data_IF_643604814814
#
_entry.id   IF_643604814814
#
_cell.length_a   1.000
_cell.length_b   1.000
_cell.length_c   1.000
_cell.angle_alpha   90.00
_cell.angle_beta   90.00
_cell.angle_gamma   90.00
#
_symmetry.space_group_name_H-M   'P 1'
#
loop_
_entity.id
_entity.type
_entity.pdbx_description
1 polymer ?
#
# COMPACT_ATOMS: atom_id res chain seq x y z
N UNK A 1 4.53 -20.44 -24.98
CA UNK A 1 5.90 -19.69 -24.27
C UNK A 1 5.34 -19.51 -23.10
N UNK A 2 6.49 -19.77 -22.16
CA UNK A 2 5.93 -20.20 -20.48
C UNK A 2 6.12 -19.11 -19.63
N UNK A 3 5.07 -18.14 -19.19
CA UNK A 3 4.93 -17.47 -17.78
C UNK A 3 5.76 -18.05 -16.97
N UNK A 4 6.63 -17.19 -16.45
CA UNK A 4 7.37 -17.32 -15.39
C UNK A 4 6.31 -17.09 -14.37
N UNK A 5 6.43 -18.64 -13.65
CA UNK A 5 5.68 -18.21 -12.24
C UNK A 5 5.93 -17.49 -11.18
N UNK A 6 6.61 -16.97 -11.48
CA UNK A 6 7.22 -15.44 -10.63
C UNK A 6 6.74 -14.20 -10.76
N UNK A 7 5.96 -14.24 -12.17
CA UNK A 7 5.02 -13.14 -12.71
C UNK A 7 3.67 -12.87 -12.04
N UNK A 8 3.12 -14.50 -11.74
CA UNK A 8 2.18 -15.01 -11.08
C UNK A 8 1.61 -14.82 -9.67
N UNK A 9 2.92 -14.56 -9.17
CA UNK A 9 2.99 -14.44 -7.39
C UNK A 9 3.11 -13.10 -7.53
N UNK A 10 3.82 -12.59 -7.92
CA UNK A 10 4.18 -10.59 -7.55
C UNK A 10 2.33 -10.13 -8.08
N UNK A 11 1.61 -10.65 -8.55
CA UNK A 11 -0.11 -10.20 -9.20
C UNK A 11 -0.79 -10.22 -7.96
N UNK A 12 -1.13 -11.30 -7.14
CA UNK A 12 -1.71 -11.20 -6.31
C UNK A 12 -1.60 -10.27 -4.86
N UNK A 13 0.28 -10.56 -4.36
CA UNK A 13 0.38 -9.67 -2.79
C UNK A 13 0.68 -8.37 -3.34
N UNK A 14 0.10 -7.73 -5.09
CA UNK A 14 0.30 -6.30 -4.95
C UNK A 14 -1.36 -6.22 -3.75
N UNK A 15 -2.62 -6.58 -4.29
CA UNK A 15 -3.67 -6.36 -3.65
C UNK A 15 -4.10 -6.72 -2.21
N UNK A 16 -2.93 -7.25 -1.72
CA UNK A 16 -2.48 -7.44 -0.67
C UNK A 16 -2.81 -6.18 0.63
N UNK A 17 -3.81 -5.67 1.57
CA UNK A 17 -3.49 -4.35 2.52
C UNK A 17 -2.20 -4.49 3.14
N UNK A 18 -1.30 -3.60 3.00
CA UNK A 18 -0.73 -3.33 4.60
C UNK A 18 -0.94 -3.71 5.85
N UNK A 19 -0.41 -4.37 7.26
CA UNK A 19 -1.00 -3.99 8.16
C UNK A 19 0.12 -3.26 9.23
N UNK A 20 -0.53 -2.40 10.12
CA UNK A 20 0.52 -1.34 11.30
C UNK A 20 1.05 -2.56 11.77
N UNK A 21 2.28 -2.55 11.97
CA UNK A 21 3.24 -3.25 13.48
C UNK A 21 4.07 -1.98 13.62
N UNK A 22 4.15 -2.36 15.22
CA UNK A 22 4.94 -1.41 15.79
C UNK A 22 5.05 -2.36 17.20
N UNK A 23 6.84 -2.27 16.99
CA UNK A 23 7.58 -2.92 18.37
C UNK A 23 8.67 -1.75 18.56
N UNK A 24 8.19 -1.51 20.03
CA UNK A 24 9.18 -0.41 20.66
C UNK A 24 8.53 0.77 19.77
N UNK A 25 9.70 1.60 19.56
CA UNK A 25 9.89 3.22 18.52
C UNK A 25 9.64 2.66 16.93
N UNK A 26 10.12 1.53 17.05
CA UNK A 26 9.78 1.42 15.33
C UNK A 26 8.39 1.44 14.66
N UNK A 27 8.07 2.11 13.98
CA UNK A 27 6.49 1.41 13.38
C UNK A 27 6.82 0.86 11.85
N UNK A 28 6.55 0.10 11.58
CA UNK A 28 6.71 -0.63 10.17
C UNK A 28 4.84 -0.96 9.26
N UNK A 29 4.98 -1.01 8.47
CA UNK A 29 3.74 -2.15 7.82
C UNK A 29 4.20 -3.14 7.47
N UNK A 30 3.52 -3.97 7.29
CA UNK A 30 3.67 -5.86 6.95
C UNK A 30 2.47 -6.15 6.39
N UNK A 31 2.99 -6.94 5.39
CA UNK A 31 2.16 -7.90 4.82
C UNK A 31 3.15 -9.13 3.99
N UNK A 32 2.32 -9.92 4.06
CA UNK A 32 2.55 -11.64 3.64
C UNK A 32 1.64 -12.45 2.54
N UNK A 33 2.00 -13.12 1.50
CA UNK A 33 1.21 -14.41 1.26
C UNK A 33 1.80 -15.46 1.14
N UNK A 34 1.43 -16.42 1.19
CA UNK A 34 1.35 -17.94 1.84
C UNK A 34 0.86 -17.93 0.05
N UNK A 35 1.48 -19.65 -0.25
CA UNK A 35 0.83 -20.09 -1.34
C UNK A 35 1.16 -21.58 -1.27
N UNK A 36 0.18 -22.30 -0.83
CA UNK A 36 0.23 -23.77 -0.50
C UNK A 36 0.41 -24.77 -1.80
N UNK A 37 0.38 -24.52 -2.66
CA UNK A 37 1.25 -25.35 -4.38
C UNK A 37 1.99 -25.62 -3.87
N UNK A 38 2.90 -24.28 -3.96
CA UNK A 38 4.49 -24.60 -3.88
C UNK A 38 5.23 -24.39 -2.50
N UNK A 39 4.00 -24.74 -1.36
CA UNK A 39 4.54 -24.23 -0.09
C UNK A 39 5.52 -23.56 0.31
N UNK A 40 5.38 -22.02 -0.10
CA UNK A 40 6.39 -20.69 0.10
C UNK A 40 5.49 -20.08 0.48
N UNK A 41 6.48 -18.94 1.57
CA UNK A 41 6.26 -17.59 2.35
C UNK A 41 6.57 -17.00 1.74
N UNK A 42 6.00 -15.16 1.29
CA UNK A 42 6.88 -14.42 0.77
C UNK A 42 6.21 -13.61 1.67
N UNK A 43 7.24 -12.13 2.80
CA UNK A 43 6.91 -11.57 3.59
C UNK A 43 7.17 -10.03 3.19
N UNK A 44 6.61 -9.00 3.16
CA UNK A 44 7.34 -7.48 3.14
C UNK A 44 7.39 -6.80 4.43
N UNK A 45 8.05 -5.87 4.51
CA UNK A 45 8.15 -5.07 5.74
C UNK A 45 8.55 -3.71 4.94
N UNK A 46 7.83 -2.38 5.52
CA UNK A 46 8.11 -1.06 4.90
C UNK A 46 8.21 -0.47 6.41
N UNK A 47 9.52 0.55 6.39
CA UNK A 47 8.88 1.47 7.31
C UNK A 47 8.70 3.01 6.15
N UNK A 48 8.29 3.14 5.31
CA UNK A 48 8.04 4.16 4.32
C UNK A 48 9.06 4.96 3.77
N UNK A 49 10.59 4.56 3.98
CA UNK A 49 11.58 4.67 3.39
C UNK A 49 11.82 3.87 2.76
N UNK A 50 11.96 2.63 2.89
CA UNK A 50 12.47 1.30 2.27
C UNK A 50 11.18 -0.14 1.88
N UNK A 51 11.36 -0.85 1.40
CA UNK A 51 10.94 -2.24 1.34
C UNK A 51 11.56 -3.17 1.87
N UNK A 52 11.44 -3.95 2.47
CA UNK A 52 12.19 -5.08 2.97
C UNK A 52 11.41 -6.21 2.26
N UNK A 53 12.41 -7.38 1.70
CA UNK A 53 11.38 -8.49 1.55
C UNK A 53 11.99 -9.92 1.56
N UNK A 54 11.54 -10.87 2.20
CA UNK A 54 11.96 -12.32 2.12
C UNK A 54 11.20 -13.25 1.25
N UNK A 55 11.83 -14.30 0.46
CA UNK A 55 11.18 -15.09 -0.17
C UNK A 55 10.98 -16.32 0.59
N UNK A 56 10.38 -17.79 1.06
CA UNK A 56 10.94 -18.07 1.51
C UNK A 56 10.27 -19.31 0.58
N UNK A 57 11.30 -20.32 -0.04
CA UNK A 57 10.97 -21.50 -0.67
C UNK A 57 11.05 -22.40 0.61
N UNK A 58 10.89 -23.65 0.03
CA UNK A 58 10.68 -25.35 0.77
C UNK A 58 12.30 -25.23 1.24
N UNK A 59 12.98 -25.39 0.60
CA UNK A 59 14.79 -25.91 1.03
C UNK A 59 15.20 -24.58 2.47
N UNK A 60 15.01 -23.70 1.86
CA UNK A 60 15.05 -22.08 2.95
C UNK A 60 14.28 -22.63 4.31
N UNK A 61 12.72 -22.83 4.17
CA UNK A 61 12.25 -22.97 5.42
C UNK A 61 12.86 -24.21 6.17
N UNK A 62 12.87 -25.39 5.64
CA UNK A 62 13.26 -26.64 6.14
C UNK A 62 14.68 -26.11 7.21
N UNK A 63 15.69 -25.49 6.33
CA UNK A 63 17.24 -25.39 6.33
C UNK A 63 16.98 -24.25 7.60
N UNK A 64 16.65 -23.07 7.76
CA UNK A 64 16.34 -22.55 8.63
C UNK A 64 14.99 -23.25 10.18
N UNK A 65 14.37 -24.09 9.93
CA UNK A 65 13.79 -24.47 10.85
C UNK A 65 14.53 -25.30 11.31
N UNK A 66 15.34 -25.71 11.15
CA UNK A 66 16.29 -26.98 11.46
C UNK A 66 18.12 -26.19 12.63
N UNK A 67 18.19 -24.58 11.65
CA UNK A 67 18.79 -23.36 12.49
C UNK A 67 17.87 -23.36 14.17
N UNK A 68 16.95 -22.97 13.85
CA UNK A 68 16.40 -22.23 14.99
C UNK A 68 15.56 -23.02 15.81
N UNK A 69 15.26 -24.39 15.45
CA UNK A 69 14.55 -25.29 16.32
C UNK A 69 14.95 -26.69 15.68
N UNK A 70 16.25 -27.12 16.24
CA UNK A 70 17.30 -28.21 15.71
C UNK A 70 16.91 -29.71 16.25
N UNK A 71 15.41 -29.39 17.37
CA UNK A 71 15.00 -30.46 17.78
C UNK A 71 13.67 -31.04 17.05
N UNK A 72 13.04 -29.96 16.00
CA UNK A 72 11.77 -30.43 15.34
C UNK A 72 11.71 -30.64 13.78
N UNK A 73 10.92 -31.69 13.71
CA UNK A 73 11.09 -32.42 12.70
C UNK A 73 9.48 -31.54 12.23
N UNK A 74 9.19 -31.00 10.73
CA UNK A 74 8.10 -30.29 10.01
C UNK A 74 8.22 -30.41 8.63
N UNK A 75 7.10 -30.25 7.84
CA UNK A 75 7.15 -30.46 6.52
C UNK A 75 7.12 -28.80 6.33
N UNK A 76 7.68 -28.45 4.56
CA UNK A 76 7.75 -26.89 4.42
C UNK A 76 6.40 -26.37 4.07
N UNK A 77 5.09 -27.69 3.42
CA UNK A 77 4.03 -27.32 3.13
C UNK A 77 3.40 -26.91 4.93
N UNK A 78 3.18 -27.57 5.41
CA UNK A 78 3.37 -27.05 7.26
C UNK A 78 3.56 -25.96 8.01
N UNK A 79 5.51 -25.89 7.67
CA UNK A 79 5.67 -24.47 8.00
C UNK A 79 5.34 -23.53 7.31
N UNK A 80 5.48 -23.51 6.61
CA UNK A 80 4.67 -22.35 5.77
C UNK A 80 3.55 -21.62 6.01
N UNK A 81 2.63 -22.89 5.66
CA UNK A 81 1.24 -22.53 6.37
C UNK A 81 1.12 -21.85 8.36
N UNK A 82 2.05 -22.31 9.12
CA UNK A 82 2.55 -22.10 10.37
C UNK A 82 2.48 -20.58 10.52
N UNK A 83 3.51 -20.83 9.95
CA UNK A 83 4.28 -18.72 9.70
C UNK A 83 3.31 -18.03 9.25
N UNK A 84 2.73 -18.48 8.10
CA UNK A 84 1.52 -17.52 7.50
C UNK A 84 0.68 -16.94 9.03
N UNK A 85 -0.21 -18.15 9.53
CA UNK A 85 -1.02 -17.90 10.41
C UNK A 85 -0.46 -17.13 11.52
N UNK A 86 0.46 -17.37 12.06
CA UNK A 86 1.10 -17.27 13.14
C UNK A 86 1.52 -15.65 12.78
N UNK A 87 2.01 -15.01 11.65
CA UNK A 87 1.99 -13.79 11.14
C UNK A 87 0.62 -12.86 11.11
N UNK A 88 -0.33 -13.47 11.28
CA UNK A 88 -1.65 -13.05 10.94
C UNK A 88 -1.89 -12.57 12.13
N UNK A 89 -1.83 -13.78 13.26
CA UNK A 89 -2.75 -13.77 14.34
C UNK A 89 -1.58 -12.58 15.08
N UNK A 90 -0.42 -12.57 15.07
CA UNK A 90 0.77 -11.38 15.73
C UNK A 90 0.59 -10.41 14.97
N UNK A 91 -0.23 -9.60 14.03
CA UNK A 91 -0.39 -8.59 13.42
C UNK A 91 -1.84 -8.11 14.00
N UNK A 92 -2.62 -8.83 14.40
CA UNK A 92 -3.83 -8.35 15.19
C UNK A 92 -4.04 -8.45 16.40
N UNK A 93 -2.79 -8.86 17.33
CA UNK A 93 -2.82 -8.38 18.69
C UNK A 93 -1.97 -7.59 19.19
N UNK A 94 -2.12 -6.48 19.15
CA UNK A 94 -1.46 -5.19 19.68
C UNK A 94 -0.88 -5.89 20.82
N UNK A 95 0.62 -5.99 20.73
CA UNK A 95 1.00 -6.62 22.01
C UNK A 95 0.57 -6.89 23.37
N UNK A 96 -0.37 -7.57 23.69
CA UNK A 96 -0.32 -7.19 25.44
C UNK A 96 0.13 -8.83 26.08
N UNK A 97 1.22 -8.56 26.50
CA UNK A 97 1.56 -9.98 27.05
C UNK A 97 1.08 -11.19 27.82
N UNK A 98 -0.29 -11.38 28.43
CA UNK A 98 -0.83 -12.39 29.30
C UNK A 98 -1.38 -13.69 28.33
N UNK A 99 -1.77 -13.66 27.30
CA UNK A 99 -2.24 -14.88 26.30
C UNK A 99 -1.74 -15.12 25.06
N UNK A 100 -0.22 -15.08 24.43
CA UNK A 100 -0.35 -14.76 23.51
C UNK A 100 0.05 -16.26 22.34
N UNK A 101 -0.87 -17.00 21.75
CA UNK A 101 -0.39 -17.77 20.98
C UNK A 101 0.78 -17.72 19.73
N UNK A 102 0.45 -16.39 19.56
CA UNK A 102 1.71 -15.89 18.55
C UNK A 102 2.14 -14.44 19.07
N UNK A 103 3.29 -14.21 18.82
CA UNK A 103 4.13 -12.83 19.30
C UNK A 103 5.36 -12.08 18.46
N UNK A 104 5.27 -11.33 17.65
CA UNK A 104 6.21 -11.15 17.05
C UNK A 104 6.65 -9.57 17.31
N UNK A 105 8.08 -9.61 17.38
CA UNK A 105 8.86 -8.17 17.39
C UNK A 105 10.27 -7.82 16.62
N UNK A 106 10.55 -7.24 16.85
CA UNK A 106 12.01 -6.60 15.87
C UNK A 106 13.32 -6.88 16.86
N UNK A 107 14.05 -7.25 15.71
CA UNK A 107 15.29 -7.48 16.96
C UNK A 107 16.69 -6.50 16.10
N UNK A 108 16.35 -6.37 14.44
CA UNK A 108 17.27 -5.53 13.85
C UNK A 108 16.59 -4.64 12.77
N UNK A 109 16.85 -3.98 12.39
CA UNK A 109 16.61 -2.56 11.51
C UNK A 109 18.02 -1.84 11.09
N UNK A 110 18.14 -1.92 10.40
CA UNK A 110 19.30 -1.32 9.64
C UNK A 110 19.10 -1.03 7.44
N UNK A 111 19.72 -0.06 7.52
CA UNK A 111 19.64 0.26 6.07
C UNK A 111 19.73 -0.33 4.90
N UNK A 112 20.27 -1.47 5.27
CA UNK A 112 19.94 -3.08 4.63
C UNK A 112 19.48 -4.24 4.97
N UNK A 113 19.11 -4.45 5.96
CA UNK A 113 17.94 -5.59 6.42
C UNK A 113 17.57 -4.78 7.68
N UNK A 114 16.35 -5.88 7.90
CA UNK A 114 15.45 -6.05 8.89
C UNK A 114 14.96 -7.53 9.30
N UNK A 115 15.28 -7.64 10.36
CA UNK A 115 14.99 -8.61 11.25
C UNK A 115 14.09 -8.98 12.28
N UNK A 116 13.09 -9.61 11.86
CA UNK A 116 11.73 -10.02 12.62
C UNK A 116 11.70 -11.46 13.41
N UNK A 117 11.34 -11.63 14.86
CA UNK A 117 11.21 -12.49 15.33
C UNK A 117 9.93 -13.04 15.33
N UNK A 118 9.11 -14.11 15.36
CA UNK A 118 8.27 -14.47 15.39
C UNK A 118 8.26 -15.34 16.82
N UNK A 119 7.83 -15.51 17.82
CA UNK A 119 7.58 -16.94 18.80
C UNK A 119 6.04 -17.26 18.14
N UNK A 120 6.11 -18.20 18.33
CA UNK A 120 4.50 -19.44 18.49
C UNK A 120 5.01 -20.72 19.35
N UNK A 121 3.66 -21.51 19.22
CA UNK A 121 4.14 -22.75 19.62
C UNK A 121 3.48 -23.47 18.67
N UNK A 122 4.16 -24.60 18.62
CA UNK A 122 3.65 -25.84 17.40
C UNK A 122 3.61 -27.35 18.74
N UNK A 123 2.27 -27.42 18.09
CA UNK A 123 1.85 -28.49 19.31
C UNK A 123 2.15 -28.81 21.14
N UNK A 124 2.63 -27.39 21.25
CA UNK A 124 2.29 -27.23 22.84
C UNK A 124 4.23 -26.89 23.14
N UNK A 125 4.82 -27.09 21.96
CA UNK A 125 6.17 -26.87 21.96
C UNK A 125 6.60 -25.32 21.49
N UNK A 126 7.56 -24.12 22.18
CA UNK A 126 8.03 -23.20 21.66
C UNK A 126 8.50 -23.12 20.15
N UNK A 127 8.27 -22.41 19.10
CA UNK A 127 8.69 -22.28 18.04
C UNK A 127 9.23 -21.06 17.71
N UNK A 128 9.97 -20.71 17.53
CA UNK A 128 11.01 -19.60 16.79
C UNK A 128 10.99 -19.57 15.34
N UNK A 129 11.02 -18.34 15.03
CA UNK A 129 11.37 -18.11 13.23
C UNK A 129 11.55 -16.59 13.58
N UNK A 130 12.83 -16.64 12.54
CA UNK A 130 13.44 -15.43 11.71
C UNK A 130 13.25 -15.07 10.87
N UNK A 131 11.89 -14.06 10.21
CA UNK A 131 12.58 -13.24 8.88
C UNK A 131 13.55 -12.67 8.56
N UNK A 132 14.32 -12.49 7.73
CA UNK A 132 15.88 -11.98 7.28
C UNK A 132 15.57 -11.17 6.23
N UNK A 133 14.69 -9.85 6.50
CA UNK A 133 14.87 -9.27 4.96
C UNK A 133 15.50 -8.14 4.44
N UNK A 134 16.22 -8.32 3.87
CA UNK A 134 17.08 -7.41 3.17
C UNK A 134 16.23 -6.52 2.38
N UNK A 135 16.94 -4.97 2.63
CA UNK A 135 16.50 -4.15 2.00
C UNK A 135 16.61 -4.34 0.40
N UNK A 136 15.20 -3.95 -0.16
CA UNK A 136 15.17 -4.13 -1.81
C UNK A 136 15.67 -2.94 -2.62
N UNK A 137 16.70 -3.17 -3.21
CA UNK A 137 17.54 -2.25 -4.39
C UNK A 137 16.78 -1.98 -4.77
N UNK A 138 15.86 -3.04 -5.81
CA UNK A 138 15.47 -2.83 -7.19
C UNK A 138 15.02 -1.12 -7.28
N UNK A 139 14.90 -0.17 -8.04
CA UNK A 139 14.46 1.13 -8.02
C UNK A 139 12.75 1.27 -8.27
N UNK A 140 12.07 0.13 -8.45
CA UNK A 140 10.68 0.67 -8.39
C UNK A 140 9.89 -0.37 -7.53
N UNK A 141 10.93 -1.33 -6.07
CA UNK A 141 9.64 -1.93 -5.77
C UNK A 141 8.83 -1.27 -4.15
N UNK A 142 9.93 0.06 -4.11
CA UNK A 142 9.09 1.08 -2.96
C UNK A 142 7.62 1.62 -4.37
N UNK A 143 8.17 1.60 -5.50
CA UNK A 143 6.80 2.33 -6.20
C UNK A 143 5.60 2.01 -6.04
N UNK A 144 5.94 0.27 -6.77
CA UNK A 144 4.75 -1.14 -6.81
C UNK A 144 4.01 -1.02 -5.66
N UNK A 145 4.95 -1.34 -4.35
CA UNK A 145 4.19 -1.55 -3.27
C UNK A 145 3.57 -0.51 -2.18
N UNK A 146 4.06 0.46 -2.43
CA UNK A 146 3.95 1.76 -1.76
C UNK A 146 3.26 2.87 -2.61
N UNK A 147 3.88 3.53 -3.26
CA UNK A 147 3.31 4.83 -4.34
C UNK A 147 2.43 4.97 -4.58
N UNK A 148 2.74 3.85 -5.55
CA UNK A 148 0.94 3.63 -6.50
C UNK A 148 0.10 3.79 -5.85
N UNK A 149 -0.08 2.08 -5.25
CA UNK A 149 -1.09 1.67 -3.72
C UNK A 149 -1.79 3.03 -3.42
N UNK A 150 -1.28 3.79 -3.16
CA UNK A 150 -1.56 5.37 -2.31
C UNK A 150 -1.93 5.91 -3.21
N UNK A 151 -1.04 6.59 -4.49
CA UNK A 151 -1.78 7.47 -5.51
C UNK A 151 -3.48 6.45 -6.13
N UNK A 152 -3.90 5.26 -6.11
CA UNK A 152 -5.03 4.86 -6.15
C UNK A 152 -5.95 5.04 -5.50
N UNK A 153 -5.23 4.81 -3.95
CA UNK A 153 -6.26 4.96 -2.99
C UNK A 153 -6.67 6.77 -2.60
N UNK A 154 -5.48 7.09 -2.67
CA UNK A 154 -6.25 9.03 -2.94
C UNK A 154 -7.01 8.92 -4.27
N UNK A 155 -6.58 8.64 -5.35
CA UNK A 155 -8.32 8.93 -6.47
C UNK A 155 -9.53 8.20 -6.02
N UNK A 156 -9.34 7.07 -5.23
CA UNK A 156 -10.85 6.61 -5.17
C UNK A 156 -11.48 7.26 -3.99
N UNK A 157 -10.57 7.72 -2.93
CA UNK A 157 -10.99 8.64 -1.89
C UNK A 157 -11.22 9.57 -2.17
N UNK A 158 -11.06 10.51 -3.56
CA UNK A 158 -11.81 11.80 -4.30
C UNK A 158 -12.62 11.44 -5.10
N UNK A 159 -12.92 10.40 -5.61
CA UNK A 159 -14.04 9.87 -6.25
C UNK A 159 -15.58 9.80 -5.25
N UNK A 160 -15.18 8.75 -4.32
CA UNK A 160 -16.07 8.45 -2.92
C UNK A 160 -16.30 9.80 -2.59
N UNK A 161 -15.82 10.74 -2.48
CA UNK A 161 -16.13 12.52 -1.84
C UNK A 161 -16.44 13.31 -2.98
N UNK A 162 -16.58 13.41 -3.87
CA UNK A 162 -17.82 13.39 -5.15
C UNK A 162 -18.93 13.11 -5.14
N UNK A 163 -18.67 11.56 -5.45
CA UNK A 163 -20.01 10.72 -4.96
C UNK A 163 -21.19 11.29 -3.88
N UNK A 164 -20.45 11.23 -2.84
CA UNK A 164 -21.30 11.71 -1.39
C UNK A 164 -21.37 13.25 -1.78
N UNK A 165 -20.44 14.31 -2.46
CA UNK A 165 -21.07 15.42 -2.62
C UNK A 165 -22.71 15.51 -3.50
N UNK A 166 -22.38 14.90 -4.92
CA UNK A 166 -23.57 14.42 -5.62
C UNK A 166 -25.11 14.29 -4.80
N UNK A 167 -25.08 12.88 -3.84
CA UNK A 167 -25.74 12.65 -3.22
C UNK A 167 -26.64 13.42 -2.16
N UNK A 168 -25.52 14.52 -1.52
CA UNK A 168 -25.97 15.33 -0.58
C UNK A 168 -26.84 16.67 -1.54
N UNK A 169 -26.35 16.83 -2.74
CA UNK A 169 -27.07 18.01 -3.30
C UNK A 169 -28.45 17.55 -3.72
N UNK A 170 -28.21 16.08 -4.37
CA UNK A 170 -30.11 15.38 -4.78
C UNK A 170 -30.63 15.57 -3.49
N UNK A 171 -30.51 15.06 -2.25
CA UNK A 171 -31.24 15.53 -1.13
C UNK A 171 -31.47 16.65 -0.63
N UNK A 172 -30.39 17.77 -1.02
CA UNK A 172 -31.33 19.05 -0.79
C UNK A 172 -32.12 19.32 -1.84
N UNK A 173 -32.27 18.72 -3.10
CA UNK A 173 -33.30 19.10 -3.71
C UNK A 173 -34.63 18.85 -3.54
N UNK A 174 -34.32 17.24 -2.94
CA UNK A 174 -35.48 17.23 -2.29
C UNK A 174 -36.57 17.35 -1.43
N UNK A 175 -35.12 18.30 -0.34
CA UNK A 175 -35.87 18.67 0.83
C UNK A 175 -36.48 19.83 0.64
N UNK A 176 -35.57 20.82 -0.87
CA UNK A 176 -36.35 21.72 -1.48
C UNK A 176 -37.66 21.54 -2.02
N UNK A 177 -38.11 20.22 -2.89
CA UNK A 177 -39.44 20.40 -3.34
C UNK A 177 -40.44 19.77 -2.30
N UNK A 178 -39.75 19.26 -0.99
CA UNK A 178 -41.33 18.99 0.12
C UNK A 178 -41.03 20.40 0.37
N UNK A 179 -40.34 21.35 0.68
CA UNK A 179 -40.70 22.65 1.09
C UNK A 179 -41.63 23.73 0.56
N UNK A 180 -41.05 23.44 -0.92
CA UNK A 180 -42.42 23.94 -2.35
C UNK A 180 -43.44 23.60 -1.87
N UNK A 181 -43.29 22.62 -2.03
CA UNK A 181 -44.95 21.56 -1.55
C UNK A 181 -45.96 21.88 -0.86
N UNK A 182 -45.17 22.75 0.44
CA UNK A 182 -46.27 23.07 1.67
C UNK A 182 -46.32 22.06 2.32
N UNK A 183 -45.24 21.54 2.30
CA UNK A 183 -44.36 20.07 3.62
C UNK A 183 -43.63 21.30 4.41
N UNK A 184 -44.38 20.68 6.01
CA UNK A 184 -43.83 21.14 7.08
C UNK A 184 -43.14 20.11 7.91
N UNK A 185 -42.08 20.61 8.39
CA UNK A 185 -40.98 19.48 10.00
C UNK A 185 -42.05 19.56 11.04
N UNK A 186 -42.46 18.36 11.47
CA UNK A 186 -43.13 18.36 12.37
C UNK A 186 -41.89 18.46 13.70
N UNK A 187 -41.25 18.48 13.52
CA UNK A 187 -39.40 18.73 14.21
C UNK A 187 -38.58 19.89 13.67
N UNK A 188 -38.28 20.88 14.33
CA UNK A 188 -37.95 22.06 13.74
C UNK A 188 -36.58 21.60 13.86
N UNK A 189 -35.76 20.88 14.90
CA UNK A 189 -34.64 20.50 15.21
C UNK A 189 -33.56 19.48 14.04
N UNK A 190 -34.49 19.08 12.93
CA UNK A 190 -34.51 18.05 11.94
C UNK A 190 -33.94 18.71 10.79
N UNK A 191 -34.44 20.08 10.57
CA UNK A 191 -34.10 20.65 9.67
C UNK A 191 -32.21 21.03 9.77
N UNK A 192 -31.61 20.74 8.51
CA UNK A 192 -30.30 20.36 7.79
C UNK A 192 -30.20 21.67 7.32
N UNK A 193 -29.38 22.43 7.51
CA UNK A 193 -28.75 23.32 6.51
C UNK A 193 -28.19 23.00 5.10
N UNK A 194 -28.32 23.60 3.87
CA UNK A 194 -28.22 23.29 2.32
C UNK A 194 -26.75 23.08 2.27
N UNK A 195 -26.31 22.12 1.66
CA UNK A 195 -24.92 21.58 1.91
C UNK A 195 -24.35 22.84 0.92
N UNK A 196 -22.88 23.03 1.37
CA UNK A 196 -22.05 23.47 0.24
C UNK A 196 -20.44 22.58 0.70
N UNK A 197 -20.16 22.55 -0.55
CA UNK A 197 -18.30 21.63 -0.90
C UNK A 197 -17.25 22.52 -0.41
N UNK A 198 -18.04 23.68 -1.21
CA UNK A 198 -16.22 24.51 -0.96
C UNK A 198 -16.97 24.45 0.64
N UNK A 199 -17.48 25.20 1.24
CA UNK A 199 -17.32 25.37 2.82
C UNK A 199 -16.79 24.47 3.69
N UNK A 200 -17.37 23.33 2.84
CA UNK A 200 -17.36 22.06 3.93
C UNK A 200 -15.49 21.11 3.78
N UNK A 201 -14.91 21.59 2.43
CA UNK A 201 -13.29 21.71 2.73
C UNK A 201 -12.72 22.43 3.33
N UNK A 202 -13.09 23.73 3.35
CA UNK A 202 -12.48 24.75 4.70
C UNK A 202 -12.96 24.63 5.85
N UNK A 203 -13.96 23.76 6.34
CA UNK A 203 -13.67 23.63 7.40
C UNK A 203 -12.98 22.59 8.01
N UNK A 204 -13.20 21.33 7.25
CA UNK A 204 -12.82 19.81 7.96
C UNK A 204 -11.53 19.34 7.84
N UNK A 205 -10.83 20.16 6.74
CA UNK A 205 -9.52 20.21 6.49
C UNK A 205 -8.96 21.17 7.47
N UNK A 206 -8.65 21.60 8.51
CA UNK A 206 -7.87 21.91 9.83
C UNK A 206 -7.02 21.58 10.74
N UNK A 207 -6.41 21.58 10.98
CA UNK A 207 -5.58 21.32 12.33
C UNK A 207 -6.57 20.70 13.30
N UNK A 208 -7.19 21.42 13.56
CA UNK A 208 -8.00 21.07 14.84
C UNK A 208 -8.63 19.92 14.29
N UNK A 209 -9.52 19.63 13.11
CA UNK A 209 -10.16 18.55 13.12
C UNK A 209 -9.04 17.36 12.46
N UNK A 210 -7.87 17.84 12.06
CA UNK A 210 -7.02 16.46 11.62
C UNK A 210 -6.03 16.08 13.61
N UNK A 211 -6.03 16.58 14.34
CA UNK A 211 -5.13 16.35 15.50
C UNK A 211 -5.29 14.65 15.61
N UNK A 212 -6.77 14.17 16.12
CA UNK A 212 -6.95 13.29 16.49
C UNK A 212 -6.63 11.95 15.25
N UNK A 213 -6.78 12.26 13.83
CA UNK A 213 -6.87 11.24 13.10
C UNK A 213 -5.36 11.38 12.85
N UNK A 214 -4.02 12.50 13.00
CA UNK A 214 -3.02 12.73 12.66
C UNK A 214 -1.96 11.97 13.91
N UNK A 215 -2.41 11.71 15.06
CA UNK A 215 -2.06 11.55 16.60
C UNK A 215 -1.80 10.58 16.31
N UNK A 216 -2.41 9.31 15.52
CA UNK A 216 -2.41 7.75 15.48
C UNK A 216 -1.96 7.46 13.87
N UNK A 217 -1.88 8.03 12.69
CA UNK A 217 -1.55 7.85 11.58
C UNK A 217 -0.81 6.31 11.30
N UNK A 218 0.08 5.95 12.23
CA UNK A 218 1.17 4.74 12.04
C UNK A 218 0.45 3.74 12.75
N UNK A 219 -0.29 3.76 14.05
CA UNK A 219 -1.12 2.94 14.55
C UNK A 219 -1.90 2.02 13.38
N UNK A 220 -2.90 2.65 12.64
CA UNK A 220 -3.97 2.14 11.90
C UNK A 220 -4.24 2.58 10.83
N UNK A 221 -2.93 3.05 10.12
CA UNK A 221 -3.17 3.35 8.52
C UNK A 221 -3.98 2.45 7.68
N UNK A 222 -3.98 1.39 7.68
CA UNK A 222 -5.05 0.43 6.92
C UNK A 222 -5.86 -0.67 7.63
N UNK A 223 -6.85 0.44 8.74
CA UNK A 223 -7.58 -0.60 9.32
C UNK A 223 -8.69 -1.29 8.82
N UNK A 224 -9.90 -2.24 8.97
CA UNK A 224 -10.34 -2.80 8.26
C UNK A 224 -11.27 -2.36 7.50
N UNK A 225 -11.77 -1.00 7.03
CA UNK A 225 -12.32 -0.34 6.23
C UNK A 225 -11.43 -0.08 5.17
N UNK A 226 -10.20 0.94 5.82
CA UNK A 226 -8.95 0.79 4.92
C UNK A 226 -8.55 -0.18 3.95
N UNK A 227 -8.07 -1.08 4.90
CA UNK A 227 -7.69 -2.27 4.25
C UNK A 227 -8.49 -2.81 2.78
N UNK A 228 -9.86 -2.93 2.91
CA UNK A 228 -11.06 -3.34 2.38
C UNK A 228 -10.86 -2.25 0.93
N UNK A 229 -10.71 -1.40 1.10
CA UNK A 229 -11.03 -0.22 -0.14
C UNK A 229 -9.25 -0.37 -0.74
N UNK A 230 -8.57 -0.54 -0.04
CA UNK A 230 -7.11 -0.87 -0.63
C UNK A 230 -7.48 -1.83 -1.12
N UNK A 231 -7.64 -3.21 -1.07
CA UNK A 231 -8.08 -4.39 -2.05
C UNK A 231 -8.72 -4.01 -3.05
N UNK A 232 -10.13 -3.59 -2.52
CA UNK A 232 -11.03 -3.18 -4.18
C UNK A 232 -10.00 -2.20 -4.89
N UNK A 233 -9.58 -1.14 -4.73
CA UNK A 233 -9.21 -0.18 -5.47
C UNK A 233 -8.00 -1.14 -6.25
N UNK A 234 -7.09 -1.51 -5.66
CA UNK A 234 -5.82 -2.08 -6.83
C UNK A 234 -6.03 -3.42 -6.98
N UNK A 235 -6.90 -4.06 -6.87
CA UNK A 235 -7.90 -5.37 -8.26
C UNK A 235 -8.41 -4.73 -9.19
N UNK A 236 -9.08 -3.20 -9.04
CA UNK A 236 -9.91 -2.08 -9.94
C UNK A 236 -8.62 -1.87 -11.02
N UNK A 237 -7.77 -1.71 -10.33
CA UNK A 237 -6.14 -0.75 -11.35
C UNK A 237 -5.90 -2.00 -11.92
N UNK A 238 -5.63 -2.69 -11.26
CA UNK A 238 -5.25 -4.07 -12.17
C UNK A 238 -6.32 -4.61 -12.87
N UNK A 239 -7.25 -4.78 -13.21
CA UNK A 239 -8.31 -5.20 -14.34
C UNK A 239 -8.12 -4.04 -15.39
N UNK A 240 -8.12 -2.82 -15.11
CA UNK A 240 -8.37 -1.57 -16.33
C UNK A 240 -6.94 -1.73 -16.61
N UNK A 241 -5.93 -2.06 -15.80
CA UNK A 241 -4.41 -1.96 -16.73
C UNK A 241 -4.32 -2.88 -17.52
N UNK A 242 -4.55 -4.45 -16.89
CA UNK A 242 -4.62 -5.72 -17.68
C UNK A 242 -5.61 -5.75 -19.07
N UNK A 243 -6.54 -5.38 -18.88
CA UNK A 243 -8.01 -5.04 -20.16
C UNK A 243 -7.24 -3.97 -21.45
N UNK A 244 -6.71 -3.02 -20.31
CA UNK A 244 -6.06 -1.86 -21.97
C UNK A 244 -4.68 -2.34 -22.42
N UNK A 245 -4.07 -4.10 -22.02
CA UNK A 245 -2.69 -4.16 -22.83
C UNK A 245 -3.23 -5.31 -23.52
N UNK A 246 -4.58 -5.56 -24.05
CA UNK A 246 -4.91 -6.84 -24.88
C UNK A 246 -5.69 -5.88 -26.43
N UNK A 247 -4.55 -6.11 -27.18
CA UNK A 247 -4.88 -5.27 -28.43
C UNK A 247 -5.86 -5.64 -29.15
N UNK A 248 -6.62 -5.27 -29.58
CA UNK A 248 -7.90 -5.36 -30.27
C UNK A 248 -7.80 -6.45 -31.54
N UNK A 249 -7.50 -7.71 -31.47
CA UNK A 249 -7.81 -8.30 -32.73
C UNK A 249 -9.00 -8.01 -33.45
N UNK A 250 -9.48 -6.61 -34.17
CA UNK A 250 -10.88 -6.58 -34.93
C UNK A 250 -10.31 -6.52 -36.32
N UNK A 251 -9.53 -8.18 -36.98
CA UNK A 251 -9.17 -8.04 -38.36
C UNK A 251 -10.96 -7.13 -38.98
N UNK A 252 -10.88 -6.49 -40.43
CA UNK A 252 -11.91 -6.49 -40.65
C UNK A 252 -11.44 -6.96 -42.05
N UNK A 253 -12.10 -7.73 -42.34
CA UNK A 253 -12.21 -8.95 -43.70
C UNK A 253 -12.98 -7.86 -44.90
N UNK A 254 -11.90 -7.61 -46.17
CA UNK A 254 -12.73 -6.80 -47.32
C UNK A 254 -11.44 -7.43 -48.31
N UNK A 255 -12.13 -7.96 -48.94
CA UNK A 255 -11.41 -8.82 -50.35
C UNK A 255 -12.18 -7.70 -51.39
N UNK A 256 -10.75 -7.62 -52.14
CA UNK A 256 -11.13 -6.74 -53.38
C UNK A 256 -9.36 -6.00 -54.04
N UNK A 257 -8.97 -6.80 -54.85
CA UNK A 257 -7.67 -6.24 -55.63
C UNK A 257 -8.15 -5.58 -56.47
N UNK A 258 -6.98 -4.64 -56.73
CA UNK A 258 -6.60 -3.86 -58.68
C UNK A 258 -5.57 -3.41 -58.15
N UNK A 259 -4.34 -3.82 -59.04
CA UNK A 259 -3.12 -3.04 -59.13
C UNK A 259 -3.42 -1.54 -59.97
N UNK A 260 -2.70 -0.54 -59.82
CA UNK A 260 -1.23 -0.01 -60.36
C UNK A 260 -0.79 1.24 -60.30
N UNK A 261 0.82 1.61 -60.31
CA UNK A 261 1.38 1.47 -59.94
C UNK A 261 2.15 3.41 -59.20
N UNK A 262 3.09 2.87 -58.62
CA UNK A 262 4.40 3.88 -57.89
C UNK A 262 4.22 5.37 -58.66
N UNK A 263 4.28 6.67 -57.62
CA UNK A 263 4.51 7.51 -58.11
C UNK A 263 6.00 8.28 -56.75
N UNK A 264 6.99 8.28 -57.20
CA UNK A 264 8.20 8.87 -56.23
C UNK A 264 7.91 9.96 -55.95
N UNK A 265 7.72 10.64 -54.65
CA UNK A 265 7.95 12.20 -54.88
C UNK A 265 8.83 12.54 -53.23
N UNK A 266 10.02 13.30 -53.84
CA UNK A 266 11.13 13.41 -53.14
C UNK A 266 11.10 14.29 -51.22
N UNK A 267 11.76 14.17 -50.72
CA UNK A 267 12.72 14.99 -49.49
C UNK A 267 12.05 16.03 -49.19
N UNK A 268 11.52 16.31 -48.23
CA UNK A 268 12.25 17.95 -47.67
C UNK A 268 12.47 17.60 -45.91
N UNK A 269 13.63 17.69 -45.70
CA UNK A 269 14.34 17.77 -44.18
C UNK A 269 14.39 19.51 -43.91
N UNK A 270 13.61 19.33 -42.84
CA UNK A 270 13.85 20.64 -42.15
C UNK A 270 14.23 20.49 -40.40
N UNK A 271 15.36 20.86 -40.40
CA UNK A 271 15.59 20.98 -39.02
C UNK A 271 16.14 22.22 -37.88
N UNK A 272 15.40 22.24 -37.03
CA UNK A 272 15.20 23.50 -36.00
C UNK A 272 14.96 23.38 -34.51
N UNK A 273 15.72 23.31 -33.23
CA UNK A 273 16.43 23.73 -33.02
C UNK A 273 16.73 23.96 -31.31
N UNK A 274 17.35 23.04 -31.02
CA UNK A 274 17.78 23.27 -29.32
C UNK A 274 17.23 24.74 -28.26
N UNK A 275 16.78 24.28 -27.64
CA UNK A 275 16.84 25.51 -26.18
C UNK A 275 17.48 24.88 -24.96
N UNK A 276 18.25 25.50 -24.52
CA UNK A 276 19.26 25.49 -23.59
C UNK A 276 18.25 25.89 -22.13
N UNK A 277 18.18 25.93 -21.14
CA UNK A 277 17.99 26.34 -19.63
C UNK A 277 18.87 26.43 -19.12
N UNK A 278 19.39 27.44 -19.24
CA UNK A 278 20.60 28.27 -17.76
C UNK A 278 20.09 27.82 -16.18
N UNK A 279 20.88 27.16 -15.68
CA UNK A 279 21.06 27.30 -14.50
C UNK A 279 20.60 28.56 -13.44
N UNK A 280 20.11 28.92 -12.55
CA UNK A 280 20.47 30.05 -11.92
C UNK A 280 20.75 29.37 -10.22
N UNK A 281 21.68 29.46 -9.73
CA UNK A 281 22.35 29.26 -8.75
C UNK A 281 21.96 30.69 -7.38
N UNK A 282 21.63 30.00 -6.43
CA UNK A 282 21.67 31.03 -5.23
C UNK A 282 22.06 30.46 -3.84
N UNK A 283 23.69 30.83 -3.63
CA UNK A 283 23.94 29.90 -2.35
C UNK A 283 23.49 30.80 -1.54
N UNK A 284 22.96 30.21 -0.12
CA UNK A 284 22.72 30.75 0.80
C UNK A 284 24.11 31.18 1.85
N UNK A 285 24.58 31.72 2.86
CA UNK A 285 25.55 32.20 3.59
C UNK A 285 25.00 31.24 5.13
N UNK A 286 26.36 30.97 5.77
CA UNK A 286 26.14 30.35 6.79
C UNK A 286 25.19 31.08 8.22
N UNK A 287 24.38 30.57 9.02
CA UNK A 287 24.18 31.14 10.17
C UNK A 287 24.86 31.02 11.56
N UNK A 288 25.44 31.74 12.40
CA UNK A 288 26.23 31.35 13.14
C UNK A 288 25.46 30.77 14.75
N UNK A 289 25.66 29.66 15.27
CA UNK A 289 24.99 29.53 16.44
C UNK A 289 25.63 29.80 17.76
N UNK A 290 24.91 30.39 18.34
CA UNK A 290 25.69 30.60 19.66
C UNK A 290 26.00 29.40 21.09
N UNK A 291 26.60 28.87 21.52
CA UNK A 291 26.79 27.95 22.35
C UNK A 291 26.13 27.94 23.43
N UNK A 292 24.69 28.18 24.07
CA UNK A 292 24.51 28.34 25.86
C UNK A 292 25.54 26.94 26.76
N UNK A 293 26.02 27.46 27.21
CA UNK A 293 26.73 27.23 28.31
C UNK A 293 25.45 26.28 29.75
N UNK A 294 25.23 24.97 29.75
CA UNK A 294 24.49 24.56 30.84
C UNK A 294 25.72 24.37 31.75
N UNK A 295 24.97 25.27 33.15
CA UNK A 295 26.08 24.90 34.06
C UNK A 295 25.13 23.65 34.89
N UNK A 296 26.04 22.79 35.52
CA UNK A 296 25.70 21.55 36.00
C UNK A 296 26.20 22.18 37.75
N UNK A 297 24.67 22.14 38.55
CA UNK A 297 24.93 22.33 39.84
C UNK A 297 24.18 20.63 40.44
N UNK A 298 25.18 20.25 41.51
CA UNK A 298 25.15 18.73 41.98
C UNK A 298 23.87 18.10 42.30
#
# INVERSE_FOLDING_TARGET
>A
MATSVGDTLEDDIFAIPWTSFCDKAFNCLVKHKHDAADSSLRIYASDFIRVYEEILGQDLLLERCKELNPDLEVTAAYLSEHLSQGITKALKQNCTAATQEACMKIVTCNAGLLVMQLHTMISGVPFLWEFRMPAQTASDAFYRHVTLPMIVMIVGLQKQQEDLFALLNDKDSEISDYKRSGQHLSRKHLETKVFDAGRFRRETLTPKHLKNCLSDVHLNLFGSEAGLMYKKMMEAYKDITTSAREPETSSPENHGSLNVPVEVVKETRETTTAMDVTMLEEESKPHKVKKAKKRMRL
#
